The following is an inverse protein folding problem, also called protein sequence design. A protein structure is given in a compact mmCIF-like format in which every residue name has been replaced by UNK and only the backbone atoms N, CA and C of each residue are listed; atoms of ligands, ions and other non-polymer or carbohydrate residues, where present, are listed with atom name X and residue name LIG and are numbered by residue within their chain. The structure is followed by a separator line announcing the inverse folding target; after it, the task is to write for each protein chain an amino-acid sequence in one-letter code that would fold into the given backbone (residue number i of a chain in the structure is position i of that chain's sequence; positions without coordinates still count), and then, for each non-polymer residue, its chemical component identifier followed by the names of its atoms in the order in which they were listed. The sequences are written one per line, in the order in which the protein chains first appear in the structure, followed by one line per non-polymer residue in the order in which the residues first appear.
data_IF_552302168912
#
_entry.id   IF_552302168912
#
_cell.length_a   1.000
_cell.length_b   1.000
_cell.length_c   1.000
_cell.angle_alpha   90.00
_cell.angle_beta   90.00
_cell.angle_gamma   90.00
#
_symmetry.space_group_name_H-M   'P 1'
#
loop_
_entity.id
_entity.type
_entity.pdbx_description
1 polymer ?
#
# COMPACT_ATOMS: atom_id res chain seq x y z
N UNK A 1 -2.25 2.25 -14.87
CA UNK A 1 -2.43 4.05 -14.05
C UNK A 1 -3.51 3.38 -13.45
N UNK A 2 -3.80 3.90 -12.03
CA UNK A 2 -5.54 3.82 -11.07
C UNK A 2 -5.23 4.84 -10.05
N UNK A 3 -6.61 5.43 -9.79
CA UNK A 3 -6.93 6.01 -8.50
C UNK A 3 -7.31 5.27 -7.39
N UNK A 4 -7.19 4.17 -7.77
CA UNK A 4 -7.69 3.10 -6.50
C UNK A 4 -6.24 4.07 -5.51
N UNK A 5 -7.07 3.67 -4.04
CA UNK A 5 -6.02 3.63 -3.17
C UNK A 5 -4.87 2.41 -2.69
N UNK A 6 -5.81 1.08 -3.34
CA UNK A 6 -5.07 0.18 -3.21
C UNK A 6 -4.01 -0.33 -3.93
N UNK A 7 -3.69 0.34 -5.14
CA UNK A 7 -2.86 0.38 -5.96
C UNK A 7 -1.49 0.42 -5.47
N UNK A 8 -0.90 0.99 -4.97
CA UNK A 8 0.34 0.29 -4.32
C UNK A 8 0.17 -0.46 -3.71
N UNK A 9 -0.52 -1.06 -2.86
CA UNK A 9 -0.48 -2.45 -2.30
C UNK A 9 -0.47 -3.93 -3.47
N UNK A 10 -1.21 -3.49 -4.40
CA UNK A 10 -1.62 -4.16 -5.48
C UNK A 10 -0.18 -4.50 -6.16
N UNK A 11 0.32 -3.19 -6.51
CA UNK A 11 1.76 -3.34 -7.40
C UNK A 11 2.92 -3.64 -7.27
N UNK A 12 2.77 -3.31 -5.55
CA UNK A 12 4.10 -3.94 -4.69
C UNK A 12 4.13 -4.92 -4.16
N UNK A 13 3.00 -5.52 -4.35
CA UNK A 13 2.70 -7.65 -4.14
C UNK A 13 2.81 -8.47 -5.64
N UNK A 14 1.92 -7.67 -6.45
CA UNK A 14 2.11 -8.35 -7.52
C UNK A 14 3.28 -7.92 -8.71
N UNK A 15 3.82 -6.90 -8.37
CA UNK A 15 5.53 -6.71 -9.28
C UNK A 15 5.25 -5.66 -10.56
N UNK A 16 3.51 -5.54 -10.75
CA UNK A 16 3.63 -4.55 -12.27
C UNK A 16 4.13 -3.10 -11.84
N UNK A 17 4.21 -2.95 -13.22
CA UNK A 17 4.42 -1.33 -12.81
C UNK A 17 3.32 -0.11 -12.93
N UNK A 18 3.32 0.55 -12.18
CA UNK A 18 2.18 1.22 -11.98
C UNK A 18 2.27 3.06 -11.59
N UNK A 19 1.66 3.44 -11.86
CA UNK A 19 1.02 5.34 -11.69
C UNK A 19 -0.23 5.13 -10.93
N UNK A 20 -0.14 6.22 -9.71
CA UNK A 20 -0.98 6.73 -9.22
C UNK A 20 -1.31 8.03 -9.72
N UNK A 21 -2.71 8.46 -10.17
CA UNK A 21 -3.48 9.92 -10.55
C UNK A 21 -3.71 10.47 -9.58
N UNK A 22 -3.07 10.36 -8.35
CA UNK A 22 -3.96 11.87 -7.28
C UNK A 22 -2.55 12.55 -6.64
N UNK A 23 -3.24 13.31 -6.24
CA UNK A 23 -2.02 14.59 -5.83
C UNK A 23 -1.48 14.18 -4.49
N UNK A 24 -1.97 13.81 -3.36
CA UNK A 24 -1.94 12.82 -2.41
C UNK A 24 -2.05 11.35 -2.08
N UNK A 25 -1.79 10.57 -1.41
CA UNK A 25 -2.03 9.03 -1.13
C UNK A 25 -1.62 9.28 0.60
N UNK A 26 -1.64 7.94 0.96
CA UNK A 26 -1.92 7.40 2.34
C UNK A 26 -0.52 6.44 2.63
N UNK A 27 -0.21 6.29 1.91
CA UNK A 27 0.77 4.89 1.75
C UNK A 27 2.05 5.42 1.59
N UNK A 28 2.86 6.22 2.25
CA UNK A 28 4.05 6.68 2.54
C UNK A 28 5.19 5.57 1.92
N UNK A 29 5.10 4.08 2.70
CA UNK A 29 5.66 3.16 2.94
C UNK A 29 6.22 2.54 1.11
N UNK A 30 5.34 2.90 -0.02
CA UNK A 30 5.16 2.49 -0.71
C UNK A 30 6.19 3.54 -1.55
N UNK A 31 6.58 4.68 -1.02
CA UNK A 31 7.51 5.71 -1.72
C UNK A 31 8.45 5.33 -1.24
N UNK A 32 9.10 4.83 0.04
CA UNK A 32 10.59 3.86 0.46
C UNK A 32 10.92 3.04 -0.75
N UNK A 33 10.23 1.84 -1.15
CA UNK A 33 10.57 0.71 -2.06
C UNK A 33 10.07 1.22 -3.48
N UNK A 34 9.98 2.49 -3.60
CA UNK A 34 9.56 3.34 -5.17
C UNK A 34 8.86 2.32 -5.74
N UNK A 35 7.67 1.70 -5.01
CA UNK A 35 6.93 0.71 -5.88
C UNK A 35 5.72 1.22 -6.90
N UNK A 36 5.67 3.00 -6.81
CA UNK A 36 4.59 3.34 -8.31
C UNK A 36 5.18 4.84 -8.23
N UNK A 37 5.23 5.61 -9.18
CA UNK A 37 5.21 7.16 -9.32
C UNK A 37 3.62 7.81 -9.29
N UNK A 38 3.80 8.94 -8.40
CA UNK A 38 2.26 9.74 -8.13
C UNK A 38 2.69 10.21 -9.01
N UNK A 39 1.73 11.01 -9.85
CA UNK A 39 1.92 11.55 -11.36
C UNK A 39 0.97 12.97 -11.45
N UNK A 40 -0.20 12.98 -10.37
CA UNK A 40 -0.58 13.83 -10.20
C UNK A 40 -1.63 13.43 -11.40
N UNK A 41 -2.88 14.78 -11.87
CA UNK A 41 -3.64 14.85 -13.48
C UNK A 41 -2.65 15.64 -14.31
N UNK A 42 -1.55 16.34 -14.44
CA UNK A 42 -0.67 16.51 -15.51
C UNK A 42 -0.73 15.56 -16.95
N UNK A 43 -0.87 16.02 -18.03
CA UNK A 43 -0.54 15.26 -18.82
C UNK A 43 1.00 14.79 -19.20
N UNK A 44 1.63 15.84 -18.78
CA UNK A 44 3.24 16.08 -19.43
C UNK A 44 3.54 14.69 -18.42
N UNK A 45 3.36 14.89 -17.47
CA UNK A 45 4.22 14.14 -15.92
C UNK A 45 3.16 12.84 -16.31
N UNK A 46 2.05 12.58 -16.52
CA UNK A 46 2.06 11.21 -16.67
C UNK A 46 2.45 10.64 -17.81
N UNK A 47 2.46 10.85 -18.59
CA UNK A 47 3.32 10.72 -19.89
C UNK A 47 4.92 10.17 -19.80
N UNK A 48 5.23 11.21 -19.18
CA UNK A 48 6.85 10.67 -18.58
C UNK A 48 7.05 9.76 -17.35
N UNK A 49 5.84 9.73 -16.47
CA UNK A 49 5.81 8.70 -15.38
C UNK A 49 5.82 6.95 -15.97
N UNK A 50 5.01 7.01 -16.77
CA UNK A 50 4.67 6.52 -17.76
C UNK A 50 5.48 5.09 -18.11
N UNK A 51 6.52 6.53 -18.93
CA UNK A 51 7.81 5.81 -19.87
C UNK A 51 8.71 5.05 -18.90
N UNK A 52 8.93 6.45 -17.28
CA UNK A 52 10.02 5.56 -16.78
C UNK A 52 9.50 4.21 -16.33
N UNK A 53 8.41 4.24 -15.47
CA UNK A 53 8.07 2.84 -14.65
C UNK A 53 7.97 1.99 -15.67
N UNK A 54 7.58 1.79 -17.15
CA UNK A 54 7.69 0.71 -18.15
C UNK A 54 8.94 0.12 -18.32
N UNK A 55 9.70 1.19 -18.33
CA UNK A 55 11.20 1.24 -19.14
C UNK A 55 12.05 -0.10 -17.66
N UNK A 56 11.66 1.08 -16.42
CA UNK A 56 12.58 0.28 -15.51
C UNK A 56 11.59 -0.97 -15.10
N UNK A 57 10.78 -1.46 -15.12
CA UNK A 57 9.82 -2.78 -15.08
C UNK A 57 10.57 -4.15 -15.91
N UNK A 58 11.44 -3.25 -17.16
CA UNK A 58 12.07 -4.65 -17.98
C UNK A 58 13.08 -5.07 -17.31
N UNK A 59 14.13 -4.68 -16.30
CA UNK A 59 15.29 -5.10 -15.87
C UNK A 59 15.14 -5.58 -14.68
N UNK A 60 14.28 -4.97 -13.54
CA UNK A 60 13.97 -6.33 -12.32
C UNK A 60 12.36 -5.67 -11.65
N UNK A 61 11.95 -6.44 -10.78
CA UNK A 61 10.47 -5.82 -10.49
C UNK A 61 11.14 -4.96 -9.17
N UNK A 62 10.30 -4.17 -8.66
CA UNK A 62 10.63 -3.27 -7.50
C UNK A 62 10.84 -4.46 -6.32
N UNK A 63 10.85 -4.22 -4.87
CA UNK A 63 10.98 -4.64 -3.93
C UNK A 63 9.85 -4.76 -3.05
N UNK A 64 9.18 -5.79 -2.55
CA UNK A 64 7.49 -5.83 -2.15
C UNK A 64 7.95 -4.88 -0.41
N UNK A 65 6.83 -3.84 -0.64
CA UNK A 65 6.91 -3.17 0.58
C UNK A 65 6.71 -4.08 1.87
N UNK A 66 7.79 -4.68 2.84
CA UNK A 66 7.67 -5.40 3.69
C UNK A 66 6.34 -5.46 4.79
N UNK A 67 5.71 -4.47 5.02
CA UNK A 67 4.48 -4.17 5.90
C UNK A 67 3.64 -5.27 4.85
N UNK A 68 3.51 -5.43 3.70
CA UNK A 68 2.62 -5.91 2.74
C UNK A 68 2.59 -7.34 2.72
N UNK A 69 4.15 -8.00 2.82
CA UNK A 69 5.02 -9.25 3.02
C UNK A 69 4.17 -10.40 3.90
N UNK A 70 2.81 -9.86 4.33
CA UNK A 70 2.02 -11.04 5.47
C UNK A 70 1.14 -11.96 5.26
N UNK A 71 1.17 -12.95 5.08
CA UNK A 71 -0.14 -14.31 4.57
C UNK A 71 -1.35 -13.98 5.77
N UNK A 72 -1.06 -13.77 7.16
CA UNK A 72 -1.63 -14.37 8.27
C UNK A 72 -2.45 -13.44 8.89
N UNK A 73 -3.21 -12.53 8.55
CA UNK A 73 -3.89 -10.99 9.03
C UNK A 73 -4.62 -11.64 9.53
N UNK A 74 -5.53 -12.57 8.59
CA UNK A 74 -6.82 -13.02 9.40
C UNK A 74 -6.55 -13.61 10.74
N UNK A 75 -5.43 -14.36 11.40
CA UNK A 75 -5.83 -15.03 12.40
C UNK A 75 -4.53 -13.80 13.52
N UNK A 76 -3.91 -12.65 13.28
CA UNK A 76 -3.52 -12.05 14.09
C UNK A 76 -4.80 -10.98 14.30
N UNK A 77 -5.56 -10.61 13.41
CA UNK A 77 -7.11 -9.87 14.25
C UNK A 77 -8.01 -10.73 15.06
N UNK A 78 -8.15 -11.79 14.47
CA UNK A 78 -8.88 -12.91 15.82
C UNK A 78 -8.38 -13.27 17.50
N UNK A 79 -6.76 -13.01 16.69
CA UNK A 79 -6.03 -12.87 18.63
C UNK A 79 -6.29 -11.60 18.96
N UNK A 80 -5.92 -10.61 18.23
CA UNK A 80 -6.64 -9.20 18.80
C UNK A 80 -7.66 -8.90 19.27
N UNK A 81 -8.68 -9.36 18.69
CA UNK A 81 -10.05 -9.54 19.37
C UNK A 81 -10.41 -9.99 20.42
N UNK A 82 -9.87 -11.39 21.30
CA UNK A 82 -9.80 -11.94 21.75
C UNK A 82 -8.99 -11.61 22.89
N UNK A 83 -8.43 -11.29 22.34
CA UNK A 83 -7.16 -10.82 23.79
C UNK A 83 -7.70 -9.45 24.33
N UNK A 84 -8.13 -8.36 23.62
CA UNK A 84 -8.57 -7.14 24.47
C UNK A 84 -9.99 -6.89 24.40
N UNK A 85 -11.01 -7.97 24.37
CA UNK A 85 -12.37 -7.46 24.93
C UNK A 85 -13.05 -7.06 26.12
N UNK A 86 -11.92 -8.11 27.06
CA UNK A 86 -12.26 -7.92 28.66
C UNK A 86 -11.37 -6.95 28.87
N UNK A 87 -10.12 -6.79 28.31
CA UNK A 87 -9.62 -5.28 28.43
C UNK A 87 -10.12 -4.09 28.21
N UNK A 88 -10.77 -4.26 27.26
CA UNK A 88 -11.85 -3.15 27.05
C UNK A 88 -12.98 -2.66 27.77
N UNK A 89 -13.24 -3.77 27.78
CA UNK A 89 -14.90 -3.55 28.86
C UNK A 89 -14.26 -3.34 30.49
N UNK A 90 -13.58 -4.16 31.07
CA UNK A 90 -12.86 -2.85 31.89
C UNK A 90 -12.13 -2.25 32.07
N UNK A 91 -11.69 -1.45 30.98
CA UNK A 91 -10.30 -0.40 31.30
C UNK A 91 -11.17 1.02 30.49
N UNK A 92 -12.44 0.72 29.50
CA UNK A 92 -12.88 1.72 28.80
C UNK A 92 -14.23 2.13 29.24
N UNK A 93 -14.96 1.13 28.87
CA UNK A 93 -16.27 0.73 29.49
C UNK A 93 -16.75 0.52 30.47
N UNK A 94 -15.65 0.24 31.92
CA UNK A 94 -16.10 0.80 33.46
C UNK A 94 -17.29 -0.54 33.39
N UNK A 95 -17.46 -1.81 32.77
CA UNK A 95 -18.75 -2.95 33.23
C UNK A 95 -18.54 -3.56 33.94
N UNK A 96 -17.07 -3.78 35.05
CA UNK A 96 -17.12 -4.43 35.77
C UNK A 96 -16.26 -3.49 36.92
#
# INVERSE_FOLDING_TARGET
MSDSGTITEESSILGFPAITIRNSHERPEGMDEGTLIMSGLNYETIKTSIDIVVDQSKVNSMYIVKDYDTENVSKKVVRCIISYIDYINRNVWKKH
#
